data_IF_691161513699
#
_entry.id   IF_691161513699
#
_cell.length_a   1.000
_cell.length_b   1.000
_cell.length_c   1.000
_cell.angle_alpha   90.00
_cell.angle_beta   90.00
_cell.angle_gamma   90.00
#
_symmetry.space_group_name_H-M   'P 1'
#
loop_
_entity.id
_entity.type
_entity.pdbx_description
1 polymer ?
#
# COMPACT_ATOMS: atom_id res chain seq x y z
N UNK A 1 14.31 -11.88 -8.42
CA UNK A 1 13.15 -12.39 -8.92
C UNK A 1 11.90 -11.62 -8.24
N UNK A 2 11.20 -10.82 -8.96
CA UNK A 2 10.05 -9.63 -8.84
C UNK A 2 8.71 -10.29 -7.99
N UNK A 3 8.21 -10.41 -7.07
CA UNK A 3 6.96 -11.11 -7.32
C UNK A 3 6.07 -9.83 -7.39
N UNK A 4 5.41 -9.70 -8.51
CA UNK A 4 4.56 -8.75 -9.16
C UNK A 4 3.30 -9.20 -8.12
N UNK A 5 2.10 -9.14 -7.14
CA UNK A 5 1.15 -9.09 -6.94
C UNK A 5 0.31 -8.69 -8.11
N UNK A 6 -0.30 -9.73 -8.69
CA UNK A 6 -1.28 -9.35 -9.39
C UNK A 6 -3.08 -9.12 -8.55
N UNK A 7 -3.06 -8.22 -8.70
CA UNK A 7 -4.65 -8.21 -8.05
C UNK A 7 -5.64 -8.03 -9.26
N UNK A 8 -6.49 -9.82 -9.54
CA UNK A 8 -7.23 -9.56 -10.23
C UNK A 8 -8.39 -9.42 -9.87
N UNK A 9 -9.20 -8.10 -10.28
CA UNK A 9 -10.66 -7.80 -10.14
C UNK A 9 -11.26 -8.76 -11.51
N UNK A 10 -12.06 -9.95 -11.08
CA UNK A 10 -13.17 -10.59 -12.42
C UNK A 10 -14.39 -9.24 -11.77
N UNK A 11 -14.69 -8.73 -12.82
CA UNK A 11 -15.98 -8.49 -12.99
C UNK A 11 -16.80 -9.29 -13.23
N UNK A 12 -17.75 -9.66 -13.24
CA UNK A 12 -18.80 -11.04 -13.12
C UNK A 12 -19.62 -10.19 -14.92
N UNK A 13 -18.64 -11.11 -15.51
CA UNK A 13 -19.33 -11.95 -16.43
C UNK A 13 -19.51 -12.94 -16.54
N UNK A 14 -20.76 -13.62 -17.41
CA UNK A 14 -20.53 -15.09 -17.58
C UNK A 14 -19.89 -15.53 -18.75
N UNK A 15 -19.42 -16.79 -17.77
CA UNK A 15 -18.27 -18.04 -18.28
C UNK A 15 -19.43 -18.24 -19.93
N UNK A 16 -18.45 -17.74 -21.38
CA UNK A 16 -18.99 -18.90 -22.32
C UNK A 16 -18.52 -19.62 -22.20
N UNK A 17 -19.79 -21.08 -22.41
CA UNK A 17 -19.43 -22.28 -22.65
C UNK A 17 -18.67 -23.05 -23.80
N UNK A 18 -18.33 -22.12 -24.92
CA UNK A 18 -17.57 -22.41 -25.98
C UNK A 18 -15.97 -22.66 -26.30
N UNK A 19 -15.50 -21.94 -24.85
CA UNK A 19 -13.72 -21.72 -25.02
C UNK A 19 -13.30 -23.06 -24.63
N UNK A 20 -12.32 -23.71 -25.39
CA UNK A 20 -12.09 -24.91 -25.25
C UNK A 20 -10.25 -24.40 -25.16
N UNK A 21 -9.94 -24.39 -23.60
CA UNK A 21 -8.28 -24.12 -24.02
C UNK A 21 -7.80 -25.17 -23.81
N UNK A 22 -6.85 -25.93 -24.42
CA UNK A 22 -5.89 -26.99 -24.40
C UNK A 22 -5.08 -26.94 -23.53
N UNK A 23 -4.28 -27.91 -22.67
CA UNK A 23 -3.35 -27.78 -21.73
C UNK A 23 -2.36 -28.14 -22.36
N UNK A 24 -1.16 -27.26 -22.58
CA UNK A 24 -0.20 -28.31 -23.48
C UNK A 24 0.62 -29.33 -22.25
N UNK A 25 0.94 -30.31 -22.68
CA UNK A 25 1.58 -31.78 -22.10
C UNK A 25 2.85 -31.55 -21.68
N UNK A 26 3.69 -31.50 -20.57
CA UNK A 26 4.59 -32.15 -20.10
C UNK A 26 4.68 -33.01 -18.78
N UNK A 27 4.45 -34.15 -18.60
CA UNK A 27 5.52 -35.10 -17.79
C UNK A 27 4.50 -35.42 -16.56
N UNK A 28 3.83 -36.55 -16.61
CA UNK A 28 3.76 -37.54 -15.89
C UNK A 28 3.50 -37.50 -14.34
N UNK A 29 2.43 -37.26 -14.01
CA UNK A 29 1.97 -37.97 -12.08
C UNK A 29 0.47 -38.50 -12.56
N UNK A 30 0.40 -40.10 -12.78
CA UNK A 30 -0.56 -40.51 -12.64
C UNK A 30 -1.01 -40.79 -11.89
N UNK A 31 -2.26 -40.35 -11.19
CA UNK A 31 -3.22 -39.71 -10.36
C UNK A 31 -4.91 -40.35 -10.70
N UNK A 32 -5.37 -41.66 -10.18
CA UNK A 32 -6.35 -42.01 -10.41
C UNK A 32 -7.90 -41.39 -10.07
N UNK A 33 -8.79 -40.85 -11.31
CA UNK A 33 -9.31 -40.26 -11.46
C UNK A 33 -10.90 -40.77 -10.32
N UNK A 34 -10.36 -41.75 -9.79
CA UNK A 34 -11.64 -42.15 -8.85
C UNK A 34 -12.16 -41.19 -7.54
N UNK A 35 -10.95 -40.39 -6.97
CA UNK A 35 -11.29 -39.75 -5.80
C UNK A 35 -11.89 -38.39 -5.77
N UNK A 36 -12.10 -37.80 -6.92
CA UNK A 36 -12.44 -36.20 -7.27
C UNK A 36 -13.50 -36.02 -7.05
N UNK A 37 -14.82 -37.08 -6.67
CA UNK A 37 -15.91 -36.25 -7.01
C UNK A 37 -16.88 -36.81 -5.38
N UNK A 38 -16.24 -35.82 -4.84
CA UNK A 38 -17.52 -35.78 -3.64
C UNK A 38 -17.16 -34.02 -3.09
N UNK A 39 -17.88 -33.38 -2.98
CA UNK A 39 -18.04 -32.11 -1.61
C UNK A 39 -17.84 -31.02 -2.98
N UNK A 40 -17.82 -30.52 -3.50
CA UNK A 40 -17.92 -29.30 -4.25
C UNK A 40 -19.53 -28.60 -3.72
N UNK A 41 -19.82 -28.84 -2.81
CA UNK A 41 -21.54 -27.94 -1.90
C UNK A 41 -20.76 -26.64 -1.94
N UNK A 42 -20.78 -26.10 -2.95
CA UNK A 42 -21.14 -23.92 -2.44
C UNK A 42 -20.28 -23.53 -1.60
N UNK A 43 -18.95 -23.83 -1.52
CA UNK A 43 -18.68 -22.29 -0.94
C UNK A 43 -18.90 -21.00 -1.29
N UNK A 44 -19.66 -20.79 -0.27
CA UNK A 44 -20.17 -19.28 -0.27
C UNK A 44 -18.99 -18.13 -0.25
N UNK A 45 -18.50 -18.02 -1.46
CA UNK A 45 -17.35 -17.22 -1.41
C UNK A 45 -17.06 -15.83 -0.66
N UNK A 46 -18.43 -15.16 -0.38
CA UNK A 46 -18.47 -14.21 0.18
C UNK A 46 -18.27 -14.13 1.80
N UNK A 47 -19.05 -15.31 2.97
CA UNK A 47 -18.51 -15.62 3.90
C UNK A 47 -17.13 -15.66 4.29
N UNK A 48 -16.27 -16.87 3.04
CA UNK A 48 -15.03 -17.08 3.20
C UNK A 48 -14.15 -15.74 3.04
N UNK A 49 -14.59 -14.57 2.04
CA UNK A 49 -14.07 -13.35 1.81
C UNK A 49 -13.55 -12.60 3.80
N UNK A 50 -15.15 -12.17 3.81
CA UNK A 50 -15.24 -11.60 5.06
C UNK A 50 -14.35 -12.50 6.47
N UNK A 51 -14.29 -13.75 6.21
CA UNK A 51 -13.51 -14.73 7.40
C UNK A 51 -11.81 -14.00 7.41
N UNK A 52 -11.38 -14.32 6.13
CA UNK A 52 -10.07 -13.86 6.03
C UNK A 52 -9.48 -12.47 6.34
N UNK A 53 -10.37 -11.59 6.00
CA UNK A 53 -10.47 -10.10 6.14
C UNK A 53 -10.63 -9.93 7.41
N UNK A 54 -11.48 -10.53 8.69
CA UNK A 54 -11.20 -10.52 9.54
C UNK A 54 -10.29 -11.40 10.41
N UNK A 55 -9.62 -11.82 10.00
CA UNK A 55 -8.18 -12.83 10.73
C UNK A 55 -7.24 -11.78 10.60
N UNK A 56 -7.43 -11.20 9.28
CA UNK A 56 -5.91 -10.99 9.13
C UNK A 56 -5.91 -9.10 9.92
N UNK A 57 -7.39 -8.31 9.63
CA UNK A 57 -7.46 -7.28 10.68
C UNK A 57 -7.10 -7.67 12.27
N UNK A 58 -7.59 -8.55 13.13
CA UNK A 58 -6.76 -8.96 13.97
C UNK A 58 -5.11 -9.27 14.11
N UNK A 59 -4.64 -9.60 13.15
CA UNK A 59 -3.27 -9.69 12.93
C UNK A 59 -2.31 -8.59 12.77
N UNK A 60 -3.12 -7.62 12.29
CA UNK A 60 -2.38 -6.28 12.64
C UNK A 60 -2.33 -5.43 13.60
N UNK A 61 -2.90 -5.83 14.57
CA UNK A 61 -3.27 -4.23 15.26
C UNK A 61 -1.79 -4.07 16.50
N UNK A 62 -1.03 -4.96 16.80
CA UNK A 62 0.38 -5.09 17.56
C UNK A 62 1.11 -3.98 17.54
N UNK A 63 1.21 -2.85 16.57
CA UNK A 63 2.07 -2.16 16.76
C UNK A 63 1.93 -0.40 16.00
N UNK A 64 0.50 -0.39 16.19
CA UNK A 64 -0.52 1.00 15.56
C UNK A 64 -0.74 1.67 16.87
N UNK A 65 -0.31 2.58 16.64
CA UNK A 65 -0.77 3.89 17.67
C UNK A 65 -1.88 4.68 17.66
N UNK A 66 -2.95 4.72 17.97
CA UNK A 66 -4.47 5.23 17.72
C UNK A 66 -3.58 6.85 18.00
N UNK A 67 -3.98 8.44 17.64
CA UNK A 67 -3.55 9.39 18.11
C UNK A 67 -4.54 10.39 17.73
N UNK A 68 -5.16 10.87 18.69
CA UNK A 68 -5.43 12.59 19.09
C UNK A 68 -5.34 13.12 17.95
N UNK A 69 -6.09 13.72 16.97
CA UNK A 69 -5.74 15.21 16.18
C UNK A 69 -5.24 16.34 16.91
N UNK A 70 -6.18 16.50 18.04
CA UNK A 70 -6.12 17.28 18.95
C UNK A 70 -4.69 17.64 19.42
N UNK A 71 -4.07 16.48 19.79
CA UNK A 71 -2.80 16.17 20.56
C UNK A 71 -1.54 16.86 19.58
N UNK A 72 -1.42 16.84 18.44
CA UNK A 72 -0.54 16.43 17.37
C UNK A 72 0.10 18.03 17.28
N UNK A 73 1.06 17.94 17.21
CA UNK A 73 2.47 19.20 16.86
C UNK A 73 1.57 20.00 15.69
N UNK A 74 1.56 21.29 15.48
CA UNK A 74 1.20 22.11 14.28
C UNK A 74 1.90 21.83 13.11
N UNK A 75 3.37 21.06 12.68
CA UNK A 75 3.83 20.82 11.51
C UNK A 75 2.84 19.47 10.88
N UNK A 76 2.39 18.64 12.23
CA UNK A 76 2.08 17.03 11.77
C UNK A 76 0.67 17.71 11.57
N UNK A 77 -0.16 18.66 12.12
CA UNK A 77 -1.36 19.00 11.23
C UNK A 77 -1.31 19.54 9.96
N UNK A 78 -0.56 20.49 9.77
CA UNK A 78 -0.24 20.98 8.64
C UNK A 78 0.31 19.94 7.28
N UNK A 79 0.97 19.12 7.91
CA UNK A 79 1.00 17.93 6.24
C UNK A 79 0.11 16.75 6.03
N UNK A 80 -1.14 17.09 7.42
CA UNK A 80 -2.09 15.79 7.38
C UNK A 80 -3.23 16.37 6.40
N UNK A 81 -3.45 17.81 6.74
CA UNK A 81 -4.16 18.39 5.86
C UNK A 81 -3.38 18.39 4.29
N UNK A 82 -2.26 18.59 4.34
CA UNK A 82 -1.89 18.72 2.75
C UNK A 82 -1.88 17.58 2.50
N UNK A 83 -1.93 16.16 2.81
CA UNK A 83 -2.17 14.73 2.37
C UNK A 83 -3.22 15.21 1.93
N UNK A 84 -4.31 15.40 2.55
CA UNK A 84 -5.87 15.35 2.57
C UNK A 84 -6.06 16.40 1.21
N UNK A 85 -5.70 17.78 1.16
CA UNK A 85 -5.67 18.15 0.29
C UNK A 85 -5.17 17.74 -1.15
N UNK A 86 -3.96 17.38 -1.08
CA UNK A 86 -3.60 16.23 -2.64
C UNK A 86 -4.18 15.45 -2.87
N UNK A 87 -4.82 14.59 -1.84
CA UNK A 87 -5.74 13.20 -2.45
C UNK A 87 -6.67 13.39 -3.50
N UNK A 88 -7.15 14.41 -3.37
CA UNK A 88 -8.28 15.33 -4.21
C UNK A 88 -7.83 15.23 -5.81
N UNK A 89 -6.64 15.64 -5.74
CA UNK A 89 -5.59 15.44 -7.14
C UNK A 89 -5.47 14.02 -7.64
N UNK A 90 -5.58 12.98 -6.90
CA UNK A 90 -5.06 12.27 -7.46
C UNK A 90 -5.71 11.62 -8.83
N UNK A 91 -4.76 11.07 -10.04
CA UNK A 91 -5.27 10.87 -11.15
C UNK A 91 -5.03 9.05 -10.92
N UNK A 92 -6.62 8.58 -10.80
CA UNK A 92 -7.10 7.41 -10.53
C UNK A 92 -8.52 7.10 -11.42
N UNK A 93 -8.27 6.91 -12.68
CA UNK A 93 -9.43 6.35 -13.46
C UNK A 93 -10.04 5.08 -13.17
N UNK A 94 -8.77 4.15 -13.40
CA UNK A 94 -9.48 2.78 -12.72
C UNK A 94 -9.81 2.34 -11.39
N UNK A 95 -9.24 2.41 -10.96
CA UNK A 95 -9.68 2.08 -8.77
C UNK A 95 -10.65 3.03 -8.80
N UNK A 96 -10.57 4.43 -8.65
CA UNK A 96 -11.25 5.21 -8.16
C UNK A 96 -10.59 5.33 -6.75
N UNK A 97 -9.21 4.69 -6.26
CA UNK A 97 -8.75 4.73 -5.19
C UNK A 97 -7.99 6.10 -5.09
N UNK A 98 -8.27 7.34 -4.28
CA UNK A 98 -7.53 8.63 -4.50
C UNK A 98 -6.54 7.84 -3.00
N UNK A 99 -4.97 8.74 -3.10
CA UNK A 99 -4.37 8.76 -2.11
C UNK A 99 -3.48 9.57 -1.86
N UNK A 100 -3.36 10.21 -1.17
CA UNK A 100 -2.07 11.35 -0.98
C UNK A 100 -1.37 11.64 0.30
N UNK A 101 -0.33 12.01 -0.09
CA UNK A 101 1.09 12.06 0.92
C UNK A 101 1.79 13.38 1.11
N UNK A 102 2.13 13.64 1.97
CA UNK A 102 2.75 14.96 2.37
C UNK A 102 4.41 14.13 3.41
N UNK A 103 5.13 14.78 2.98
CA UNK A 103 6.73 14.99 3.87
C UNK A 103 6.90 16.14 4.31
N UNK A 104 7.30 15.80 6.01
CA UNK A 104 7.65 16.98 6.86
C UNK A 104 9.42 16.85 6.45
N UNK A 105 10.17 17.89 5.87
CA UNK A 105 12.06 17.73 5.59
C UNK A 105 11.78 18.57 6.89
N UNK A 106 13.45 18.11 7.51
CA UNK A 106 14.26 18.82 8.37
C UNK A 106 14.22 19.88 8.63
N UNK A 107 14.36 20.80 7.17
CA UNK A 107 14.28 21.96 7.15
C UNK A 107 13.33 23.11 7.71
N UNK A 108 12.08 22.01 7.69
CA UNK A 108 10.68 22.39 7.59
C UNK A 108 9.83 22.49 6.79
N UNK A 109 10.41 22.43 5.37
CA UNK A 109 10.00 22.64 3.81
C UNK A 109 8.99 21.24 3.99
N UNK A 110 7.81 21.47 3.48
CA UNK A 110 6.96 20.20 2.78
C UNK A 110 6.40 19.94 1.11
N UNK A 111 6.57 18.72 1.05
CA UNK A 111 6.48 18.63 -0.17
C UNK A 111 5.17 16.94 -0.10
N UNK A 112 4.51 17.58 -1.06
CA UNK A 112 3.42 16.64 -1.30
C UNK A 112 3.35 15.95 -2.57
N UNK A 113 2.77 14.51 -2.61
CA UNK A 113 2.16 13.80 -4.05
C UNK A 113 0.72 13.21 -3.91
N UNK A 114 0.14 12.95 -4.83
CA UNK A 114 0.01 11.66 -5.30
C UNK A 114 -0.10 10.48 -6.11
N UNK A 115 -0.87 9.53 -6.00
CA UNK A 115 -0.99 8.32 -6.60
C UNK A 115 -1.21 8.50 -8.25
N UNK A 116 -0.74 8.16 -9.27
CA UNK A 116 -0.96 8.37 -10.65
C UNK A 116 -1.05 7.41 -11.28
N UNK A 117 -2.00 6.60 -11.71
CA UNK A 117 -2.38 5.42 -11.77
C UNK A 117 -1.88 5.61 -13.76
N UNK A 118 -2.14 4.10 -14.10
CA UNK A 118 -1.23 3.67 -15.68
C UNK A 118 -2.14 3.14 -16.05
N UNK A 119 -2.36 2.63 -17.61
CA UNK A 119 -3.23 1.68 -17.58
C UNK A 119 -2.37 0.32 -17.63
N UNK A 120 -0.98 0.53 -17.86
CA UNK A 120 -0.33 -0.96 -17.27
C UNK A 120 0.06 -0.80 -16.20
N UNK A 121 -0.73 -1.49 -14.87
CA UNK A 121 -1.00 -1.33 -13.54
C UNK A 121 0.96 -1.35 -13.08
N UNK A 122 1.66 -2.16 -13.33
CA UNK A 122 2.85 -1.91 -12.87
C UNK A 122 3.33 -0.45 -12.96
N UNK A 123 3.23 -0.12 -13.78
CA UNK A 123 3.61 1.57 -14.10
C UNK A 123 3.34 2.89 -12.84
N UNK A 124 2.21 2.06 -12.14
CA UNK A 124 1.51 2.92 -11.06
C UNK A 124 2.38 3.52 -10.21
N UNK A 125 2.84 4.94 -9.80
CA UNK A 125 3.06 5.49 -8.91
C UNK A 125 2.11 5.78 -7.69
N UNK A 126 2.86 4.77 -6.67
CA UNK A 126 2.26 5.71 -5.04
C UNK A 126 2.54 6.82 -4.66
N UNK A 127 1.25 7.73 -4.18
CA UNK A 127 1.46 8.68 -3.51
C UNK A 127 2.76 9.44 -2.58
N UNK A 128 3.08 7.89 -1.73
CA UNK A 128 4.21 8.36 -1.40
C UNK A 128 5.63 8.47 -2.02
N UNK A 129 5.59 7.52 -2.99
CA UNK A 129 7.02 7.60 -3.85
C UNK A 129 6.85 9.12 -4.58
N UNK A 130 5.20 9.64 -5.25
CA UNK A 130 5.45 10.88 -5.85
C UNK A 130 6.11 11.68 -4.96
N UNK A 131 5.72 11.64 -3.79
CA UNK A 131 6.04 13.06 -2.78
C UNK A 131 7.65 13.41 -2.77
N UNK A 132 8.09 11.52 -2.17
CA UNK A 132 9.50 11.45 -2.20
C UNK A 132 10.46 12.24 -3.36
N UNK A 133 10.19 11.89 -4.98
CA UNK A 133 10.39 12.28 -6.09
C UNK A 133 10.59 13.73 -6.38
N UNK A 134 9.32 14.28 -5.63
CA UNK A 134 9.32 15.30 -5.88
C UNK A 134 9.82 16.84 -5.04
N UNK A 135 10.34 15.61 -3.74
CA UNK A 135 11.13 16.23 -2.64
C UNK A 135 12.59 16.16 -3.42
N UNK A 136 13.12 15.17 -3.64
CA UNK A 136 14.74 15.09 -4.10
C UNK A 136 14.46 15.96 -5.28
N UNK A 137 13.74 16.23 -6.31
CA UNK A 137 13.51 16.96 -7.60
C UNK A 137 14.01 18.48 -6.63
N UNK A 138 13.74 18.61 -5.68
CA UNK A 138 13.84 20.15 -4.60
C UNK A 138 15.00 20.37 -4.02
N UNK A 139 15.93 19.39 -4.14
CA UNK A 139 17.25 19.18 -3.55
C UNK A 139 16.83 18.73 -2.11
N UNK A 140 15.54 18.52 -1.53
CA UNK A 140 15.24 17.78 -0.53
C UNK A 140 15.49 16.67 -0.02
N UNK A 141 16.10 16.38 0.93
CA UNK A 141 17.31 14.49 1.02
C UNK A 141 16.85 14.27 2.44
N UNK A 142 16.48 15.01 3.50
CA UNK A 142 16.08 14.71 4.70
C UNK A 142 14.41 14.80 5.36
N UNK A 143 14.45 13.90 5.67
CA UNK A 143 12.61 13.83 6.15
C UNK A 143 11.98 13.31 7.40
N UNK A 144 11.56 13.97 8.00
CA UNK A 144 11.23 13.65 9.67
C UNK A 144 10.12 12.78 9.59
N UNK A 145 9.09 13.43 9.12
CA UNK A 145 8.14 12.40 8.97
C UNK A 145 6.77 12.74 7.59
N UNK A 146 5.84 11.65 7.36
CA UNK A 146 5.33 11.26 6.18
C UNK A 146 3.59 11.26 6.61
N UNK A 147 2.49 11.73 6.58
CA UNK A 147 1.27 11.53 6.55
C UNK A 147 0.65 11.01 5.13
N UNK A 148 -0.26 10.32 5.03
CA UNK A 148 -0.34 9.66 4.31
C UNK A 148 -2.40 9.20 4.68
N UNK A 149 -3.07 9.72 3.07
CA UNK A 149 -4.17 9.93 3.55
C UNK A 149 -5.25 8.97 2.44
N UNK A 150 -5.29 8.32 2.64
CA UNK A 150 -6.66 7.75 1.97
C UNK A 150 -7.94 6.79 2.42
N UNK A 151 -9.21 7.17 1.75
CA UNK A 151 -10.47 6.51 2.71
C UNK A 151 -10.37 4.98 2.22
N UNK A 152 -11.27 4.00 3.95
CA UNK A 152 -11.38 3.48 3.69
C UNK A 152 -12.23 3.08 5.26
N UNK A 153 -13.59 2.34 5.13
CA UNK A 153 -14.14 2.30 6.21
C UNK A 153 -13.56 1.73 7.14
N UNK A 154 -13.11 0.67 7.40
CA UNK A 154 -12.70 -0.43 8.28
C UNK A 154 -10.99 -0.35 8.52
N UNK A 155 -10.00 0.21 7.95
CA UNK A 155 -8.77 0.31 7.93
C UNK A 155 -8.09 1.56 7.78
N UNK A 156 -7.09 1.78 7.86
CA UNK A 156 -6.02 2.74 7.87
C UNK A 156 -5.10 2.00 6.67
N UNK A 157 -5.14 2.95 5.63
CA UNK A 157 -3.99 2.58 4.34
C UNK A 157 -2.58 3.11 4.65
N UNK A 158 -2.13 1.86 5.01
CA UNK A 158 -0.69 1.81 5.67
C UNK A 158 0.23 1.62 3.57
N UNK A 159 1.80 2.12 3.91
CA UNK A 159 2.26 1.90 2.39
C UNK A 159 2.97 0.72 2.01
N UNK A 160 2.70 0.20 0.75
CA UNK A 160 2.82 -0.58 0.44
C UNK A 160 4.20 -1.18 0.59
N UNK A 161 4.89 -2.67 -0.24
CA UNK A 161 6.20 -2.95 0.32
C UNK A 161 6.77 -2.45 -0.37
N UNK A 162 6.66 -1.84 -1.57
CA UNK A 162 7.71 -0.67 -2.42
C UNK A 162 7.97 0.66 -1.68
N UNK A 163 7.24 0.97 -1.09
CA UNK A 163 6.87 2.38 -0.50
C UNK A 163 7.70 2.51 0.83
N UNK A 164 7.20 1.31 1.66
CA UNK A 164 8.43 1.28 2.49
C UNK A 164 9.45 0.87 2.46
N UNK A 165 9.57 0.86 1.59
CA UNK A 165 11.53 0.35 0.97
C UNK A 165 12.37 1.88 0.75
N UNK A 166 11.49 1.96 -0.31
CA UNK A 166 11.78 3.71 -0.25
C UNK A 166 12.11 4.34 0.55
N UNK A 167 10.72 4.56 1.68
CA UNK A 167 10.93 5.08 2.70
C UNK A 167 12.66 4.68 3.14
N UNK A 168 12.45 3.74 3.71
CA UNK A 168 13.62 3.31 4.48
C UNK A 168 15.08 3.84 4.07
N UNK A 169 15.24 4.02 2.75
CA UNK A 169 16.57 4.77 2.18
C UNK A 169 16.77 5.98 3.02
N UNK A 170 15.80 6.40 2.96
CA UNK A 170 16.07 8.00 3.62
C UNK A 170 16.08 8.13 5.01
N UNK A 171 15.08 7.30 5.65
CA UNK A 171 15.20 7.36 7.23
C UNK A 171 14.25 6.23 7.76
N UNK A 172 15.03 5.04 8.73
CA UNK A 172 14.17 4.21 9.21
C UNK A 172 13.09 4.28 10.52
N UNK A 173 14.08 5.54 11.16
CA UNK A 173 13.01 6.14 12.11
C UNK A 173 11.96 6.91 11.60
N UNK A 174 11.82 7.40 10.39
CA UNK A 174 11.13 8.03 10.00
C UNK A 174 9.53 8.02 10.71
N UNK A 175 8.77 9.44 10.86
CA UNK A 175 7.53 8.81 11.79
C UNK A 175 6.32 8.77 10.63
N UNK A 176 5.46 7.65 10.68
CA UNK A 176 4.24 7.23 9.57
C UNK A 176 3.15 7.99 10.35
N UNK A 177 2.17 8.91 9.99
CA UNK A 177 0.60 8.87 9.82
C UNK A 177 -0.12 8.54 8.90
N UNK A 178 -0.88 7.56 9.33
CA UNK A 178 -2.01 7.00 8.86
C UNK A 178 -3.12 7.90 8.96
N UNK A 179 -3.87 8.16 8.15
CA UNK A 179 -4.67 9.46 8.27
C UNK A 179 -6.43 9.11 6.85
N UNK A 180 -7.09 9.47 7.91
CA UNK A 180 -8.49 9.23 7.41
C UNK A 180 -8.98 10.79 6.85
N UNK A 181 -9.68 10.77 5.81
CA UNK A 181 -10.51 12.11 5.27
C UNK A 181 -11.01 12.96 7.02
N UNK A 182 -12.10 12.33 7.69
CA UNK A 182 -12.18 12.46 8.64
C UNK A 182 -11.31 12.60 10.01
N UNK A 183 -10.26 13.18 10.19
CA UNK A 183 -9.21 12.70 11.10
C UNK A 183 -8.98 11.71 11.86
N UNK A 184 -9.53 10.89 11.84
CA UNK A 184 -8.79 9.26 11.98
C UNK A 184 -8.04 9.60 11.84
N UNK A 185 -6.61 9.10 13.42
CA UNK A 185 -5.16 8.98 12.71
C UNK A 185 -4.25 7.69 13.52
N UNK A 186 -3.72 7.45 12.95
CA UNK A 186 -2.68 6.29 13.68
C UNK A 186 -1.19 6.64 13.09
N UNK A 187 -0.66 6.18 14.12
CA UNK A 187 0.95 6.58 14.24
C UNK A 187 1.76 5.59 14.02
N UNK A 188 2.62 5.20 12.95
CA UNK A 188 3.52 4.12 13.40
C UNK A 188 4.59 4.69 12.48
N UNK A 189 6.15 3.55 12.10
CA UNK A 189 7.14 3.99 12.05
C UNK A 189 7.78 3.17 10.70
N UNK A 190 8.46 3.54 10.34
CA UNK A 190 9.35 2.82 8.98
C UNK A 190 9.79 1.61 8.94
N UNK A 191 10.77 1.53 10.47
CA UNK A 191 10.95 0.19 11.28
C UNK A 191 9.76 -0.49 11.57
N UNK A 192 8.84 -0.07 12.50
CA UNK A 192 7.60 -1.09 12.61
C UNK A 192 7.37 -1.67 11.28
N UNK A 193 7.14 -1.02 10.07
CA UNK A 193 6.36 -1.39 8.67
C UNK A 193 7.23 -2.15 8.18
N UNK A 194 8.42 -1.74 8.42
CA UNK A 194 9.84 -2.27 7.17
C UNK A 194 10.88 -3.43 8.55
N UNK A 195 10.42 -4.25 9.28
CA UNK A 195 11.84 -4.55 9.71
C UNK A 195 12.49 -5.19 9.12
N UNK A 196 13.92 -4.93 9.19
CA UNK A 196 15.36 -5.87 8.91
C UNK A 196 14.74 -4.85 7.20
N UNK A 197 15.12 -4.05 7.22
CA UNK A 197 15.02 -2.83 5.82
C UNK A 197 15.99 -2.97 5.35
N UNK A 198 16.40 -3.51 3.99
CA UNK A 198 17.49 -3.10 3.50
C UNK A 198 17.83 -1.67 3.44
N UNK A 199 18.89 -1.20 3.79
CA UNK A 199 19.46 0.01 3.45
C UNK A 199 20.81 0.02 3.11
N UNK A 200 21.14 2.04 3.00
CA UNK A 200 22.82 1.74 2.25
C UNK A 200 23.84 1.82 3.67
N UNK A 201 23.36 1.50 4.57
CA UNK A 201 24.39 1.36 5.28
C UNK A 201 24.93 -0.33 5.29
N UNK A 202 23.95 -1.17 4.12
CA UNK A 202 25.11 -2.46 4.38
C UNK A 202 25.49 -2.37 2.69
N UNK A 203 25.75 -1.58 2.60
CA UNK A 203 26.45 -1.52 1.38
C UNK A 203 28.01 -0.45 1.17
N UNK A 204 28.93 -0.86 1.15
CA UNK A 204 29.71 0.60 0.89
C UNK A 204 30.15 0.27 -0.57
N UNK A 205 29.81 1.20 -1.14
CA UNK A 205 29.86 1.97 -2.05
C UNK A 205 31.57 2.64 -1.97
N UNK A 206 32.43 2.14 -2.92
CA UNK A 206 33.88 2.57 -2.89
C UNK A 206 34.05 3.40 -4.16
N UNK A 207 33.85 5.06 -3.69
CA UNK A 207 33.67 6.21 -4.47
C UNK A 207 35.17 6.19 -5.39
#
# INVERSE_FOLDING_TARGET
>A
MVYSMILLVFENEPLNPNVFVRPQTTNHFCVSQSAFKTSFASVDFRAKKTVYWQLSAKMGDNNQESVKYELLDSSVKTIIHKAQAIREKAYCPYSKFAVGAALLCEDGTIVDGCNVENVSYGLTICAERAAICKAISQEQKSFKCIAICAEMEDYFVSPCGACRQVLAEFNTGMEVYLCKPNNDIVKTSVTKLLPLSFTPNWVSFST
#
